data_IF_915974151821
#
_entry.id   IF_915974151821
#
_cell.length_a   1.000
_cell.length_b   1.000
_cell.length_c   1.000
_cell.angle_alpha   90.00
_cell.angle_beta   90.00
_cell.angle_gamma   90.00
#
_symmetry.space_group_name_H-M   'P 1'
#
loop_
_entity.id
_entity.type
_entity.pdbx_description
1 polymer ?
#
# COMPACT_ATOMS: atom_id res chain seq x y z
N UNK A 1 -22.83 3.45 -1.35
CA UNK A 1 -21.31 3.27 -0.56
C UNK A 1 -20.77 2.97 -1.87
N UNK A 2 -19.19 3.05 -1.50
CA UNK A 2 -18.42 2.36 -2.48
C UNK A 2 -18.42 0.93 -2.19
N UNK A 3 -17.91 0.07 -3.39
CA UNK A 3 -17.40 -1.27 -2.79
C UNK A 3 -15.86 -1.11 -1.99
N UNK A 4 -16.14 -1.99 -0.86
CA UNK A 4 -14.73 -2.30 -0.07
C UNK A 4 -13.53 -2.39 -0.73
N UNK A 5 -13.19 -2.63 -1.90
CA UNK A 5 -12.03 -2.78 -2.52
C UNK A 5 -11.86 -1.23 -3.55
N UNK A 6 -12.71 -0.69 -3.28
CA UNK A 6 -12.56 0.93 -3.89
C UNK A 6 -12.67 1.86 -3.16
N UNK A 7 -12.82 1.62 -1.53
CA UNK A 7 -12.53 2.72 -0.38
C UNK A 7 -11.02 1.98 -0.49
N UNK A 8 -10.53 0.88 -0.17
CA UNK A 8 -8.98 0.65 0.23
C UNK A 8 -8.05 1.35 -1.39
N UNK A 9 -8.63 1.42 -2.50
CA UNK A 9 -7.75 1.76 -3.21
C UNK A 9 -7.77 3.14 -3.28
N UNK A 10 -8.81 4.29 -2.84
CA UNK A 10 -8.87 5.44 -2.34
C UNK A 10 -7.73 5.88 -1.07
N UNK A 11 -8.15 5.20 -0.55
CA UNK A 11 -7.36 5.56 0.75
C UNK A 11 -5.51 5.26 0.37
N UNK A 12 -5.86 4.35 -0.45
CA UNK A 12 -4.11 4.15 -1.01
C UNK A 12 -3.58 4.88 -1.32
N UNK A 13 -4.47 5.32 -2.19
CA UNK A 13 -3.86 6.55 -3.28
C UNK A 13 -3.77 7.39 -2.28
N UNK A 14 -4.56 8.23 -1.47
CA UNK A 14 -4.39 9.27 -0.55
C UNK A 14 -2.92 9.13 -0.04
N UNK A 15 -2.82 8.02 0.37
CA UNK A 15 -1.46 7.79 1.36
C UNK A 15 -0.14 7.27 0.78
N UNK A 16 -0.43 7.18 -0.38
CA UNK A 16 0.68 6.79 -1.56
C UNK A 16 1.21 8.28 -2.51
N UNK A 17 0.51 8.80 -2.96
CA UNK A 17 0.35 10.20 -3.63
C UNK A 17 0.44 9.48 -5.25
N UNK A 18 0.00 7.94 -5.11
CA UNK A 18 -0.11 7.51 -6.69
C UNK A 18 -1.92 7.53 -6.64
N UNK A 19 -1.97 7.55 -8.18
CA UNK A 19 -3.59 7.41 -8.77
C UNK A 19 -4.15 6.37 -8.27
N UNK A 20 -5.48 5.87 -8.12
CA UNK A 20 -5.76 4.96 -8.36
C UNK A 20 -5.61 4.02 -9.67
N UNK A 21 -5.78 4.75 -10.79
CA UNK A 21 -5.18 3.93 -11.89
C UNK A 21 -3.76 3.41 -12.02
N UNK A 22 -2.91 3.95 -11.62
CA UNK A 22 -1.15 3.86 -11.43
C UNK A 22 -1.54 2.65 -10.28
N UNK A 23 -2.08 3.37 -8.83
CA UNK A 23 -2.53 1.53 -8.18
C UNK A 23 -3.12 -0.02 -8.78
N UNK A 24 -4.03 0.37 -9.73
CA UNK A 24 -4.67 -0.82 -10.94
C UNK A 24 -3.71 -1.55 -11.33
N UNK A 25 -2.87 -0.38 -12.11
CA UNK A 25 -1.97 -0.96 -12.71
C UNK A 25 -0.55 -1.94 -12.10
N UNK A 26 -0.41 -1.92 -10.52
CA UNK A 26 0.42 -2.71 -10.09
C UNK A 26 -0.04 -4.28 -10.26
N UNK A 27 -1.29 -4.67 -10.25
CA UNK A 27 -2.18 -5.59 -9.93
C UNK A 27 -2.08 -5.67 -8.93
N UNK A 28 -2.09 -5.43 -7.51
CA UNK A 28 -1.72 -5.82 -6.29
C UNK A 28 -3.23 -5.50 -5.71
N UNK A 29 -3.98 -4.83 -6.01
CA UNK A 29 -5.27 -3.92 -5.54
C UNK A 29 -5.79 -5.14 -4.50
N UNK A 30 -6.24 -5.99 -4.99
CA UNK A 30 -7.01 -7.15 -4.65
C UNK A 30 -6.05 -8.10 -3.57
N UNK A 31 -4.74 -8.72 -3.46
CA UNK A 31 -3.99 -9.12 -2.97
C UNK A 31 -3.40 -8.23 -1.47
N UNK A 32 -3.16 -7.27 -1.63
CA UNK A 32 -3.24 -6.17 -0.74
C UNK A 32 -4.06 -6.60 0.27
N UNK A 33 -5.14 -5.77 -0.20
CA UNK A 33 -6.26 -6.23 0.56
C UNK A 33 -6.90 -7.35 1.31
N UNK A 34 -6.68 -8.39 0.66
CA UNK A 34 -6.60 -9.90 1.27
C UNK A 34 -5.92 -10.29 2.47
N UNK A 35 -4.65 -9.31 1.83
CA UNK A 35 -3.26 -9.77 2.76
C UNK A 35 -3.86 -8.89 4.57
N UNK A 36 -4.24 -7.54 4.25
CA UNK A 36 -4.98 -6.50 4.94
C UNK A 36 -5.86 -7.59 5.91
N UNK A 37 -6.63 -8.26 5.39
CA UNK A 37 -7.80 -8.59 6.38
C UNK A 37 -7.09 -9.91 6.88
N UNK A 38 -5.86 -10.86 6.43
CA UNK A 38 -5.34 -11.84 6.86
C UNK A 38 -4.42 -11.18 8.17
N UNK A 39 -3.90 -10.15 8.21
CA UNK A 39 -3.42 -9.54 9.11
C UNK A 39 -4.12 -8.93 10.41
N UNK A 40 -5.13 -8.02 9.84
CA UNK A 40 -5.84 -7.18 10.66
C UNK A 40 -7.22 -7.92 11.26
N UNK A 41 -7.48 -8.74 10.67
CA UNK A 41 -8.91 -8.76 10.04
C UNK A 41 -9.90 -7.56 9.43
N UNK A 42 -10.46 -8.77 8.92
CA UNK A 42 -11.90 -7.64 8.04
C UNK A 42 -12.86 -7.06 9.03
N UNK A 43 -12.97 -7.20 9.85
CA UNK A 43 -13.28 -6.10 10.97
C UNK A 43 -12.81 -4.83 11.21
N UNK A 44 -11.65 -5.07 11.64
CA UNK A 44 -10.51 -3.91 11.54
C UNK A 44 -10.39 -3.51 10.61
N UNK A 45 -10.15 -3.74 9.36
CA UNK A 45 -9.37 -3.37 7.97
C UNK A 45 -10.96 -2.39 8.08
N UNK A 46 -12.06 -2.76 7.37
CA UNK A 46 -13.60 -1.88 7.69
C UNK A 46 -13.25 -0.69 8.22
N UNK A 47 -13.36 -0.99 9.79
CA UNK A 47 -13.44 0.07 10.54
C UNK A 47 -12.31 1.38 10.15
N UNK A 48 -11.11 0.79 9.54
CA UNK A 48 -10.27 1.89 9.17
C UNK A 48 -10.80 2.51 7.87
N UNK A 49 -11.16 1.93 6.98
CA UNK A 49 -11.61 2.13 5.34
C UNK A 49 -12.75 3.39 5.99
N UNK A 50 -13.91 2.95 7.06
CA UNK A 50 -14.68 3.72 7.46
C UNK A 50 -14.05 4.74 8.41
N UNK A 51 -13.04 4.80 8.96
CA UNK A 51 -12.32 6.08 9.89
C UNK A 51 -11.70 7.19 8.66
N UNK A 52 -11.39 6.24 7.09
CA UNK A 52 -10.63 7.28 6.40
C UNK A 52 -11.69 8.27 5.93
N UNK A 53 -10.93 9.70 5.80
CA UNK A 53 -12.45 10.74 5.37
C UNK A 53 -12.22 10.80 3.80
N UNK A 54 -13.79 10.79 3.55
CA UNK A 54 -13.64 11.24 2.17
C UNK A 54 -14.09 12.35 1.71
N UNK A 55 -13.90 12.50 0.38
CA UNK A 55 -14.74 13.46 -0.33
C UNK A 55 -16.21 13.60 -0.10
N UNK A 56 -16.91 14.98 0.17
CA UNK A 56 -18.31 14.69 -0.05
C UNK A 56 -18.46 14.56 -1.59
N UNK A 57 -19.69 14.40 -1.85
CA UNK A 57 -20.51 14.50 -3.04
C UNK A 57 -19.13 14.07 -4.66
N UNK A 58 -18.45 13.27 -4.66
CA UNK A 58 -17.80 12.42 -5.58
C UNK A 58 -16.62 13.36 -6.33
N UNK A 59 -16.12 14.01 -5.12
CA UNK A 59 -15.10 15.17 -5.63
C UNK A 59 -14.06 14.04 -5.11
N UNK A 60 -12.66 14.13 -5.99
CA UNK A 60 -11.40 12.91 -5.60
C UNK A 60 -11.04 13.73 -4.60
N UNK A 61 -11.11 14.73 -4.70
CA UNK A 61 -10.22 15.83 -3.50
C UNK A 61 -10.32 15.54 -2.14
N UNK A 62 -9.54 15.19 -1.47
CA UNK A 62 -9.45 14.96 -0.19
C UNK A 62 -9.43 16.32 0.56
N UNK A 63 -10.14 16.44 1.85
CA UNK A 63 -9.94 17.54 3.12
C UNK A 63 -8.39 17.83 3.14
N UNK A 64 -8.22 18.75 3.04
CA UNK A 64 -6.48 19.28 3.56
C UNK A 64 -6.40 18.92 4.76
N UNK A 65 -5.04 18.17 5.19
CA UNK A 65 -4.63 17.53 6.00
C UNK A 65 -5.45 16.29 6.62
N UNK A 66 -6.43 15.87 5.63
CA UNK A 66 -7.14 14.39 6.03
C UNK A 66 -5.60 12.91 6.15
N UNK A 67 -4.97 13.06 5.68
CA UNK A 67 -4.09 12.24 5.73
C UNK A 67 -3.00 12.46 6.61
N UNK A 68 -2.95 13.90 7.31
CA UNK A 68 -1.65 13.97 7.82
C UNK A 68 -2.95 13.56 9.58
N UNK A 69 -4.07 14.09 9.26
CA UNK A 69 -4.40 13.53 10.44
C UNK A 69 -4.94 11.59 10.95
N UNK A 70 -4.72 11.39 9.75
CA UNK A 70 -5.49 9.53 10.10
C UNK A 70 -3.30 9.23 10.40
N UNK A 71 -2.63 9.70 10.22
CA UNK A 71 -1.21 9.07 9.97
C UNK A 71 -0.97 9.30 11.66
N UNK A 72 -1.77 10.59 12.44
CA UNK A 72 -1.64 11.44 13.86
C UNK A 72 -2.47 10.71 14.64
N UNK A 73 -3.33 9.60 14.13
CA UNK A 73 -4.56 8.89 15.13
C UNK A 73 -3.48 7.75 15.85
N UNK A 74 -3.90 7.44 16.78
CA UNK A 74 -2.89 6.11 17.67
C UNK A 74 -3.67 5.20 17.00
N UNK A 75 -4.80 5.16 16.82
CA UNK A 75 -5.42 3.81 16.77
C UNK A 75 -4.99 3.27 14.73
N UNK A 76 -5.07 4.82 14.12
CA UNK A 76 -5.03 4.37 12.58
C UNK A 76 -3.93 4.59 12.12
N UNK A 77 -2.88 5.61 12.75
CA UNK A 77 -1.81 5.62 12.09
C UNK A 77 -0.47 4.76 11.83
N UNK A 78 -0.71 4.13 12.71
CA UNK A 78 0.08 2.81 12.40
C UNK A 78 -0.09 1.95 11.82
N UNK A 79 -0.98 1.10 11.39
CA UNK A 79 -1.36 0.54 10.30
C UNK A 79 -1.29 1.32 8.78
N UNK A 80 -2.20 2.73 9.28
CA UNK A 80 -1.42 3.54 7.68
C UNK A 80 -0.24 3.54 7.39
N UNK A 81 0.59 3.64 8.20
CA UNK A 81 2.06 4.07 7.76
C UNK A 81 2.06 2.31 7.73
N UNK A 82 2.24 0.83 7.95
CA UNK A 82 2.27 -0.17 7.65
C UNK A 82 1.60 -0.37 5.75
N UNK A 83 0.25 0.03 5.70
CA UNK A 83 -0.10 -0.02 4.25
C UNK A 83 0.82 0.63 3.35
N UNK A 84 0.87 2.21 3.70
CA UNK A 84 2.42 2.44 3.19
C UNK A 84 3.17 2.15 2.33
N UNK A 85 4.26 1.66 3.54
CA UNK A 85 4.91 0.97 3.39
C UNK A 85 4.88 -0.88 2.52
N UNK A 86 3.43 -0.99 2.44
CA UNK A 86 3.65 -2.06 1.98
C UNK A 86 3.19 -1.67 0.51
N UNK A 87 2.81 -1.13 0.42
CA UNK A 87 3.06 -0.16 -1.13
C UNK A 87 3.94 0.05 -2.17
N UNK A 88 5.22 0.35 -0.91
CA UNK A 88 6.38 1.41 -1.78
C UNK A 88 7.59 -0.22 -2.03
N UNK A 89 7.05 -1.05 -0.92
CA UNK A 89 8.28 -2.28 -1.10
C UNK A 89 8.08 -3.53 -0.97
N UNK A 90 6.26 -3.84 -0.84
CA UNK A 90 5.52 -4.50 -1.20
C UNK A 90 5.76 -5.86 0.13
N UNK A 91 6.22 -5.11 1.40
CA UNK A 91 6.69 -6.00 2.80
C UNK A 91 5.67 -5.30 3.65
N UNK A 92 5.42 -6.10 4.49
CA UNK A 92 4.45 -6.23 5.79
C UNK A 92 5.60 -5.92 6.55
N UNK A 93 5.02 -4.23 7.35
CA UNK A 93 6.43 -4.08 8.41
C UNK A 93 5.11 -4.85 10.08
N UNK A 94 5.76 -5.04 11.19
CA UNK A 94 4.98 -5.54 11.93
C UNK A 94 4.64 -4.63 12.75
N UNK A 95 3.04 -4.40 13.46
CA UNK A 95 3.10 -3.19 13.92
C UNK A 95 3.61 -2.94 15.61
N UNK A 96 3.67 -1.96 15.88
CA UNK A 96 4.33 -1.27 16.82
C UNK A 96 4.39 -1.87 18.28
N UNK A 97 4.67 -2.51 19.33
CA UNK A 97 4.74 -2.74 20.34
C UNK A 97 3.55 -2.26 21.41
N UNK A 98 3.13 -0.66 21.61
CA UNK A 98 2.39 -0.36 21.49
C UNK A 98 1.02 -0.30 21.66
N UNK A 99 0.64 -0.17 19.96
CA UNK A 99 -0.30 -0.32 19.34
C UNK A 99 -1.27 -2.05 19.16
N UNK A 100 -0.07 -3.18 19.78
CA UNK A 100 -0.15 -4.48 19.49
C UNK A 100 -0.80 -5.00 21.37
N UNK A 101 -0.24 -3.51 21.60
CA UNK A 101 -0.55 -3.65 23.78
C UNK A 101 -2.24 -3.48 23.58
N UNK A 102 -2.58 -2.48 23.13
CA UNK A 102 -3.89 -1.56 23.35
C UNK A 102 -4.92 -2.28 22.28
N UNK A 103 -4.30 -3.30 21.04
CA UNK A 103 -5.39 -3.22 20.37
C UNK A 103 -5.54 -4.94 19.78
N UNK A 104 -4.41 -5.91 20.14
CA UNK A 104 -4.32 -7.59 20.41
C UNK A 104 -2.81 -7.85 19.41
N UNK A 105 -2.57 -8.59 19.54
CA UNK A 105 -1.39 -9.61 18.90
C UNK A 105 -2.23 -10.59 17.80
N UNK A 106 -1.49 -10.52 16.54
CA UNK A 106 -2.30 -10.76 15.80
C UNK A 106 -1.22 -12.08 14.52
N UNK A 107 -0.98 -13.14 14.52
CA UNK A 107 -0.44 -14.11 14.30
C UNK A 107 0.25 -13.53 13.14
N UNK A 108 -0.27 -12.77 11.93
CA UNK A 108 0.49 -12.59 10.71
C UNK A 108 0.87 -11.11 10.95
N UNK A 109 0.55 -10.63 12.10
CA UNK A 109 1.42 -9.10 12.06
C UNK A 109 2.66 -9.52 12.33
N UNK A 110 3.72 -9.58 11.74
CA UNK A 110 4.97 -9.83 11.33
C UNK A 110 5.60 -9.05 10.06
N UNK A 111 7.07 -9.17 10.46
CA UNK A 111 8.03 -8.44 9.33
C UNK A 111 8.06 -9.42 8.12
N UNK A 112 7.37 -9.58 6.87
CA UNK A 112 7.22 -10.17 5.51
C UNK A 112 7.23 -9.46 4.35
N UNK A 113 7.87 -10.28 3.43
CA UNK A 113 7.60 -10.07 2.06
C UNK A 113 6.37 -10.34 1.41
N UNK A 114 5.06 -9.56 1.13
CA UNK A 114 4.18 -10.24 1.05
C UNK A 114 3.68 -11.78 -0.41
N UNK A 115 4.71 -11.05 -1.38
CA UNK A 115 5.11 -11.76 -2.15
C UNK A 115 6.08 -11.52 -3.10
N UNK A 116 6.56 -12.34 -4.19
CA UNK A 116 7.60 -12.19 -4.77
C UNK A 116 7.12 -11.07 -5.86
N UNK A 117 5.75 -10.84 -6.17
CA UNK A 117 5.03 -9.78 -7.45
C UNK A 117 4.48 -8.87 -6.81
N UNK A 118 4.09 -8.81 -5.06
CA UNK A 118 4.42 -7.47 -4.50
C UNK A 118 5.81 -6.73 -4.58
N UNK A 119 6.62 -7.35 -4.52
CA UNK A 119 8.40 -7.05 -4.09
C UNK A 119 8.35 -6.20 -5.44
N UNK A 120 7.95 -7.05 -6.86
CA UNK A 120 8.41 -6.33 -8.20
C UNK A 120 7.63 -5.22 -8.33
N UNK A 121 6.26 -5.05 -7.54
CA UNK A 121 5.47 -4.34 -8.11
C UNK A 121 5.74 -2.89 -7.21
N UNK A 122 6.54 -3.18 -6.14
CA UNK A 122 6.41 -1.97 -5.45
C UNK A 122 6.90 -0.88 -5.42
N UNK A 123 6.21 0.42 -5.54
CA UNK A 123 5.99 1.79 -5.73
C UNK A 123 7.23 2.47 -5.69
N UNK A 124 8.43 2.26 -5.03
CA UNK A 124 9.22 2.74 -4.52
C UNK A 124 10.70 2.58 -5.40
N UNK A 125 10.37 1.68 -6.89
CA UNK A 125 10.82 0.99 -7.78
C UNK A 125 10.64 2.56 -8.91
N UNK A 126 9.47 2.84 -9.18
CA UNK A 126 8.88 3.83 -10.15
C UNK A 126 9.32 4.95 -9.30
N UNK A 127 9.38 5.39 -8.34
CA UNK A 127 9.41 6.52 -7.49
C UNK A 127 10.66 6.81 -7.66
N UNK A 128 11.63 5.71 -7.75
CA UNK A 128 13.00 5.91 -7.42
C UNK A 128 13.33 6.33 -9.11
N UNK A 129 13.17 5.79 -10.45
CA UNK A 129 13.16 5.72 -11.65
C UNK A 129 13.83 4.23 -11.93
N UNK A 130 13.93 3.38 -10.97
CA UNK A 130 14.38 2.10 -11.20
C UNK A 130 13.74 0.81 -11.01
N UNK A 131 14.52 -0.25 -11.85
CA UNK A 131 14.06 -1.82 -11.73
C UNK A 131 14.29 -2.51 -10.36
N UNK A 132 13.23 -3.41 -9.85
CA UNK A 132 13.90 -4.55 -9.09
C UNK A 132 14.66 -5.74 -9.88
N UNK A 133 15.32 -6.15 -9.29
CA UNK A 133 16.51 -7.33 -9.99
C UNK A 133 15.34 -8.49 -9.83
N UNK A 134 15.95 -8.80 -11.28
CA UNK A 134 14.61 -9.65 -11.78
C UNK A 134 13.42 -10.05 -12.13
N UNK A 135 12.97 -8.34 -12.30
CA UNK A 135 11.85 -7.75 -12.70
C UNK A 135 11.17 -8.18 -13.69
N UNK A 136 10.79 -8.19 -14.10
CA UNK A 136 9.23 -8.23 -15.58
C UNK A 136 10.33 -7.59 -17.13
N UNK A 137 9.93 -6.68 -17.32
CA UNK A 137 10.49 -6.36 -18.54
C UNK A 137 11.44 -6.38 -19.27
N UNK A 138 12.17 -5.73 -18.03
CA UNK A 138 14.07 -5.40 -18.64
C UNK A 138 14.50 -6.12 -17.34
N UNK A 139 14.06 -7.00 -16.45
CA UNK A 139 14.31 -7.43 -15.43
C UNK A 139 15.90 -8.19 -15.69
N UNK A 140 15.45 -9.66 -16.44
CA UNK A 140 16.54 -10.12 -16.60
C UNK A 140 17.37 -10.09 -17.48
N UNK A 141 18.75 -9.35 -17.22
CA UNK A 141 19.67 -9.34 -18.21
C UNK A 141 19.40 -8.04 -18.74
N UNK A 142 18.32 -7.14 -18.27
CA UNK A 142 18.41 -5.79 -18.37
C UNK A 142 19.77 -4.83 -18.49
N UNK A 143 20.50 -4.96 -17.48
CA UNK A 143 21.93 -4.97 -16.96
C UNK A 143 23.07 -4.88 -18.36
N UNK A 144 22.83 -5.94 -19.02
CA UNK A 144 23.50 -6.58 -19.97
C UNK A 144 23.60 -5.56 -21.10
N UNK A 145 21.87 -4.79 -21.27
CA UNK A 145 22.37 -4.29 -22.88
C UNK A 145 23.11 -2.97 -23.17
N UNK A 146 22.96 -2.17 -23.88
CA UNK A 146 23.78 -1.07 -23.99
C UNK A 146 22.81 0.04 -23.89
N UNK A 147 22.95 1.11 -23.27
CA UNK A 147 22.07 1.97 -22.51
C UNK A 147 20.99 2.86 -23.88
N UNK A 148 22.25 2.95 -24.88
CA UNK A 148 21.26 3.46 -26.24
C UNK A 148 19.66 2.43 -26.20
N UNK A 149 19.97 0.93 -26.23
CA UNK A 149 19.01 -0.20 -26.74
C UNK A 149 18.07 -0.12 -25.47
N UNK A 150 18.58 0.31 -24.15
CA UNK A 150 17.79 0.63 -23.42
C UNK A 150 16.35 1.92 -23.30
N UNK A 151 17.05 2.73 -24.37
CA UNK A 151 16.67 4.14 -24.38
C UNK A 151 15.09 4.24 -25.49
N UNK A 152 15.47 3.19 -26.68
CA UNK A 152 14.33 2.78 -27.94
C UNK A 152 13.02 2.51 -27.14
#
# INVERSE_FOLDING_TARGET
MPPRHQLFVDMSAALTGFSPFQLHGTGMTAAYLTELDAILTEDLVDQLLAAFPRAVHGSAALEPGAVDALLEDPAWGPPARAITLMWYCGTWTRLPDAWRAEHGVRDHDTDHVVSTAAYQAGLQWVAAGAHPIGARQQGFGSWSFPVEDLAS
#
